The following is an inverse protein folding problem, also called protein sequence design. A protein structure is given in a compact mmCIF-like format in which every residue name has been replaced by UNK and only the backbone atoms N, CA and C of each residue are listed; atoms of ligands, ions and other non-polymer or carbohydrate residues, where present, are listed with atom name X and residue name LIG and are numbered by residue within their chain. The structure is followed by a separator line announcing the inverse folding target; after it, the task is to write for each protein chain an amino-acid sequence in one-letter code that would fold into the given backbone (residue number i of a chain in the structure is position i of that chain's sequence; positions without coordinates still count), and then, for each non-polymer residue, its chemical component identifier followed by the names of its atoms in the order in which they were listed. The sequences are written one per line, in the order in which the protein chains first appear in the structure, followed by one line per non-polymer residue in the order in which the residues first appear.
data_IF_466041412431
#
_entry.id   IF_466041412431
#
_cell.length_a   1.000
_cell.length_b   1.000
_cell.length_c   1.000
_cell.angle_alpha   90.00
_cell.angle_beta   90.00
_cell.angle_gamma   90.00
#
_symmetry.space_group_name_H-M   'P 1'
#
loop_
_entity.id
_entity.type
_entity.pdbx_description
1 polymer ?
#
# COMPACT_ATOMS: atom_id res chain seq x y z
N UNK A 1 17.82 -31.54 4.67
CA UNK A 1 17.38 -30.54 3.95
C UNK A 1 15.90 -29.62 4.11
N UNK A 2 15.06 -30.44 4.70
CA UNK A 2 14.10 -29.51 4.92
C UNK A 2 14.28 -29.06 6.08
N UNK A 3 15.04 -29.33 7.24
CA UNK A 3 15.31 -28.04 8.35
C UNK A 3 15.54 -26.80 7.93
N UNK A 4 16.74 -26.88 7.01
CA UNK A 4 17.68 -25.99 6.78
C UNK A 4 16.95 -25.01 5.44
N UNK A 5 15.55 -25.52 4.64
CA UNK A 5 15.42 -24.88 3.53
C UNK A 5 13.87 -24.90 3.59
N UNK A 6 13.09 -25.30 4.53
CA UNK A 6 12.02 -25.21 4.42
C UNK A 6 11.24 -24.36 4.58
N UNK A 7 10.53 -23.19 4.37
CA UNK A 7 9.35 -22.11 4.89
C UNK A 7 9.28 -22.58 6.14
N UNK A 8 9.15 -21.84 7.97
CA UNK A 8 8.50 -21.90 8.70
C UNK A 8 7.47 -20.81 8.71
N UNK A 9 6.23 -21.73 8.40
CA UNK A 9 4.96 -21.23 8.29
C UNK A 9 4.58 -20.99 9.85
N UNK A 10 3.95 -19.60 10.20
CA UNK A 10 3.06 -19.26 11.27
C UNK A 10 2.01 -19.58 10.84
N UNK A 11 1.88 -21.12 11.42
CA UNK A 11 0.35 -21.63 11.21
C UNK A 11 -0.79 -21.04 11.77
N UNK A 12 -0.96 -19.90 13.07
CA UNK A 12 -1.98 -19.18 13.32
C UNK A 12 -2.31 -18.28 12.61
N UNK A 13 -2.06 -17.99 11.90
CA UNK A 13 -2.09 -17.01 10.58
C UNK A 13 -3.43 -17.08 9.60
N UNK A 14 -3.59 -18.35 9.62
CA UNK A 14 -3.79 -19.46 8.57
C UNK A 14 -5.06 -20.34 9.19
N UNK A 15 -4.95 -20.51 10.15
CA UNK A 15 -6.09 -21.42 10.68
C UNK A 15 -7.43 -20.27 11.06
N UNK A 16 -7.55 -19.54 11.43
CA UNK A 16 -8.74 -19.09 11.71
C UNK A 16 -8.93 -17.78 11.03
N UNK A 17 -10.32 -17.52 10.71
CA UNK A 17 -11.38 -16.89 9.99
C UNK A 17 -10.71 -15.35 10.08
N UNK A 18 -10.60 -14.81 11.77
CA UNK A 18 -10.95 -13.85 11.98
C UNK A 18 -9.54 -13.16 12.52
N UNK A 19 -8.52 -13.73 12.35
CA UNK A 19 -7.25 -13.07 12.15
C UNK A 19 -6.42 -11.92 11.24
N UNK A 20 -6.16 -10.89 11.74
CA UNK A 20 -6.02 -9.81 11.12
C UNK A 20 -4.43 -9.02 10.67
N UNK A 21 -4.51 -9.47 9.79
CA UNK A 21 -3.35 -9.47 8.85
C UNK A 21 -2.95 -7.50 8.12
N UNK A 22 -1.63 -7.29 8.44
CA UNK A 22 -1.38 -5.75 7.60
C UNK A 22 -1.86 -5.24 6.66
N UNK A 23 -2.79 -4.58 6.19
CA UNK A 23 -2.77 -4.08 4.80
C UNK A 23 -1.93 -3.76 3.95
N UNK A 24 -2.45 -4.40 2.16
CA UNK A 24 -1.02 -3.34 1.33
C UNK A 24 -1.37 -2.11 1.15
N UNK A 25 0.55 -1.23 0.97
CA UNK A 25 1.14 -0.42 1.22
C UNK A 25 1.01 0.58 2.59
N UNK A 26 0.94 -0.08 4.01
CA UNK A 26 0.61 0.46 4.87
C UNK A 26 2.12 0.68 5.39
N UNK A 27 2.58 1.37 6.21
CA UNK A 27 3.70 1.99 6.46
C UNK A 27 4.42 1.20 7.76
N UNK A 28 4.98 0.55 7.93
CA UNK A 28 5.83 -0.25 9.18
C UNK A 28 6.55 0.76 9.99
N UNK A 29 5.80 0.97 11.35
CA UNK A 29 6.31 1.53 12.40
C UNK A 29 7.67 2.28 12.52
N UNK A 30 8.40 0.96 12.22
CA UNK A 30 9.56 0.86 12.71
C UNK A 30 10.69 1.44 12.07
N UNK A 31 10.59 1.02 10.49
CA UNK A 31 11.11 0.85 9.53
C UNK A 31 11.08 2.03 8.65
N UNK A 32 9.76 2.77 8.60
CA UNK A 32 9.40 3.76 8.21
C UNK A 32 9.03 2.94 6.20
N UNK A 33 8.84 2.01 6.04
CA UNK A 33 8.81 1.18 5.09
C UNK A 33 7.50 1.17 4.59
N UNK A 34 7.02 0.80 3.24
CA UNK A 34 5.86 0.57 3.21
C UNK A 34 5.58 -0.38 2.64
N UNK A 35 4.82 -1.35 2.85
CA UNK A 35 4.78 -2.56 2.50
C UNK A 35 3.78 -3.46 1.13
N UNK A 36 4.68 -2.82 -0.11
CA UNK A 36 4.34 -3.30 -1.36
C UNK A 36 4.05 -4.70 -1.92
N UNK A 37 3.33 -5.43 -2.98
CA UNK A 37 2.90 -6.09 -3.37
C UNK A 37 4.47 -6.71 -3.71
N UNK A 38 4.97 -7.74 -3.81
CA UNK A 38 6.12 -8.26 -4.74
C UNK A 38 6.26 -9.16 -5.89
N UNK A 39 6.64 -8.65 -6.91
CA UNK A 39 6.61 -9.11 -7.98
C UNK A 39 7.42 -10.68 -8.57
N UNK A 40 6.41 -11.67 -8.74
CA UNK A 40 7.18 -13.29 -8.91
C UNK A 40 8.61 -13.33 -9.95
N UNK A 41 8.31 -12.18 -11.17
CA UNK A 41 8.84 -12.69 -12.07
C UNK A 41 10.54 -11.94 -11.80
N UNK A 42 10.60 -11.08 -10.70
CA UNK A 42 11.93 -10.84 -10.05
C UNK A 42 12.25 -11.10 -8.83
N UNK A 43 11.08 -11.97 -8.05
CA UNK A 43 11.38 -12.47 -6.93
C UNK A 43 12.82 -12.33 -6.58
N UNK A 44 13.99 -13.23 -7.10
CA UNK A 44 15.52 -13.68 -7.28
C UNK A 44 16.06 -12.02 -6.87
N UNK A 45 15.39 -11.21 -7.17
CA UNK A 45 16.16 -10.18 -7.36
C UNK A 45 15.79 -8.99 -5.66
N UNK A 46 14.82 -9.38 -5.47
CA UNK A 46 13.99 -8.57 -4.42
C UNK A 46 14.68 -8.74 -3.07
N UNK A 47 15.22 -7.10 -2.93
CA UNK A 47 16.13 -7.31 -1.59
C UNK A 47 15.19 -6.15 -0.56
N UNK A 48 14.73 -6.39 1.26
CA UNK A 48 13.77 -5.85 1.36
C UNK A 48 15.01 -4.75 2.34
N UNK A 49 15.72 -4.97 2.23
CA UNK A 49 16.60 -3.88 2.46
C UNK A 49 17.04 -2.74 1.56
N UNK A 50 17.31 -3.33 0.45
CA UNK A 50 17.75 -2.04 -0.72
C UNK A 50 16.07 -0.85 -1.00
N UNK A 51 17.43 0.40 -0.83
CA UNK A 51 16.22 1.46 -0.59
C UNK A 51 15.16 1.55 -1.86
N UNK A 52 15.90 1.12 -3.21
CA UNK A 52 15.18 1.74 -4.44
C UNK A 52 14.39 0.37 -4.65
N UNK A 53 14.03 -0.50 -4.03
CA UNK A 53 12.53 -1.49 -3.98
C UNK A 53 11.83 -1.77 -2.96
N UNK A 54 12.74 -0.43 -2.23
CA UNK A 54 11.08 -0.87 -0.92
C UNK A 54 11.23 0.82 0.03
N UNK A 55 9.80 1.64 -0.38
CA UNK A 55 10.41 2.82 -0.57
C UNK A 55 10.38 3.43 0.68
N UNK A 56 10.68 4.21 1.59
CA UNK A 56 10.38 4.51 3.08
C UNK A 56 9.32 6.10 2.68
N UNK A 57 8.38 6.24 3.54
CA UNK A 57 7.84 6.68 3.92
C UNK A 57 8.47 8.44 3.05
N UNK A 58 9.20 8.74 3.66
CA UNK A 58 9.90 10.07 3.72
C UNK A 58 10.64 10.61 2.56
N UNK A 59 11.28 9.43 1.41
CA UNK A 59 11.52 9.33 0.57
C UNK A 59 10.45 9.31 -0.78
N UNK A 60 9.44 9.37 -0.31
CA UNK A 60 8.20 8.85 -1.17
C UNK A 60 7.43 10.78 -1.23
N UNK A 61 7.35 11.16 0.59
CA UNK A 61 7.18 13.07 0.66
C UNK A 61 8.17 13.93 -0.38
N UNK A 62 8.96 13.27 -0.12
CA UNK A 62 10.55 14.53 -0.91
C UNK A 62 9.98 13.93 -2.39
N UNK A 63 9.69 13.54 -2.63
CA UNK A 63 9.70 12.60 -4.30
C UNK A 63 8.13 13.88 -4.87
N UNK A 64 7.35 13.43 -3.97
CA UNK A 64 5.94 14.33 -4.12
C UNK A 64 6.46 15.85 -4.52
N UNK A 65 6.72 16.36 -3.33
CA UNK A 65 7.28 17.92 -3.44
C UNK A 65 8.21 18.38 -4.36
N UNK A 66 8.71 17.61 -5.40
CA UNK A 66 9.49 18.04 -5.97
C UNK A 66 9.21 17.82 -7.17
N UNK A 67 7.79 17.15 -7.20
CA UNK A 67 7.16 16.51 -8.93
C UNK A 67 6.34 18.39 -9.36
N UNK A 68 6.75 18.26 -10.56
CA UNK A 68 6.23 19.72 -10.85
C UNK A 68 4.64 19.87 -10.48
N UNK A 69 4.32 20.90 -10.03
CA UNK A 69 2.94 21.42 -9.57
C UNK A 69 1.75 20.74 -11.36
N UNK A 70 0.89 20.05 -11.63
CA UNK A 70 0.36 19.70 -12.69
C UNK A 70 -0.56 21.04 -12.22
N UNK A 71 -1.08 22.27 -12.80
CA UNK A 71 -2.17 23.26 -12.60
C UNK A 71 -3.43 22.09 -12.48
N UNK A 72 -4.00 21.31 -11.92
CA UNK A 72 -5.53 21.68 -11.54
C UNK A 72 -6.42 22.68 -10.96
N UNK A 73 -6.99 22.75 -12.54
CA UNK A 73 -8.40 23.50 -12.73
C UNK A 73 -9.34 22.95 -12.27
N UNK A 74 -9.87 22.84 -11.05
CA UNK A 74 -11.57 22.98 -11.04
C UNK A 74 -12.19 21.73 -11.48
N UNK A 75 -12.34 20.66 -10.35
CA UNK A 75 -13.48 19.76 -10.89
C UNK A 75 -13.84 18.63 -9.47
N UNK A 76 -13.81 19.85 -8.30
CA UNK A 76 -14.51 19.82 -6.94
C UNK A 76 -15.52 20.25 -6.90
N UNK A 77 -16.42 21.01 -7.31
CA UNK A 77 -17.27 21.44 -6.97
C UNK A 77 -18.59 20.49 -8.12
N UNK A 78 -18.64 19.86 -8.70
CA UNK A 78 -19.34 19.30 -9.53
C UNK A 78 -20.08 17.98 -8.95
N UNK A 79 -19.52 17.31 -8.09
CA UNK A 79 -19.57 15.82 -7.69
C UNK A 79 -20.61 16.31 -6.42
N UNK A 80 -20.40 17.02 -5.34
CA UNK A 80 -21.44 17.40 -4.71
C UNK A 80 -22.78 17.76 -5.34
N UNK A 81 -23.33 18.57 -5.70
CA UNK A 81 -24.49 18.57 -6.62
C UNK A 81 -24.86 16.92 -6.98
N UNK A 82 -24.72 16.31 -7.73
CA UNK A 82 -25.11 14.95 -8.28
C UNK A 82 -25.56 14.09 -6.87
N UNK A 83 -24.78 14.07 -5.77
CA UNK A 83 -25.15 13.78 -4.48
C UNK A 83 -26.37 13.71 -3.74
N UNK A 84 -26.66 15.20 -3.99
CA UNK A 84 -27.79 15.89 -3.20
C UNK A 84 -29.28 15.54 -3.57
N UNK A 85 -29.23 15.61 -5.76
CA UNK A 85 -29.94 14.89 -5.78
C UNK A 85 -30.48 13.61 -5.93
N UNK A 86 -29.57 12.46 -5.38
CA UNK A 86 -29.67 11.44 -5.33
C UNK A 86 -30.58 11.10 -3.96
N UNK A 87 -29.97 11.91 -2.86
CA UNK A 87 -30.52 11.87 -1.73
C UNK A 87 -32.36 12.32 -1.58
N UNK A 88 -32.51 13.11 -2.40
CA UNK A 88 -33.75 13.67 -2.69
C UNK A 88 -34.53 12.97 -3.42
N UNK A 89 -34.34 12.01 -4.21
CA UNK A 89 -35.15 10.75 -4.71
C UNK A 89 -35.43 9.48 -3.99
N UNK A 90 -34.75 9.52 -2.48
CA UNK A 90 -35.41 8.34 -1.76
C UNK A 90 -35.75 8.53 -1.04
N UNK A 91 -36.33 10.10 -0.60
CA UNK A 91 -37.60 10.56 0.41
C UNK A 91 -38.95 10.73 -0.28
#
# INVERSE_FOLDING_TARGET
MFEYCYPRLDANVTKGMNHLLKSPFTVHPKTDRISIPINLNSLRYFDPCKKDLVPKLNDLCQQVEQLPKQNQQNDDEKTITKHKDLVFLIK
#
